data_IF_550913185612
#
_entry.id   IF_550913185612
#
_cell.length_a   1.000
_cell.length_b   1.000
_cell.length_c   1.000
_cell.angle_alpha   90.00
_cell.angle_beta   90.00
_cell.angle_gamma   90.00
#
_symmetry.space_group_name_H-M   'P 1'
#
loop_
_entity.id
_entity.type
_entity.pdbx_description
1 polymer ?
#
# COMPACT_ATOMS: atom_id res chain seq x y z
N UNK A 1 -13.63 -9.29 7.43
CA UNK A 1 -14.16 -8.53 9.10
C UNK A 1 -13.14 -9.38 9.81
N UNK A 2 -12.85 -10.82 9.69
CA UNK A 2 -12.24 -11.47 10.74
C UNK A 2 -10.57 -11.12 11.05
N UNK A 3 -10.08 -10.36 9.56
CA UNK A 3 -8.38 -9.91 9.82
C UNK A 3 -9.02 -8.59 10.48
N UNK A 4 -9.89 -7.49 10.30
CA UNK A 4 -9.98 -6.52 11.12
C UNK A 4 -9.66 -6.54 12.54
N UNK A 5 -10.70 -7.63 13.12
CA UNK A 5 -11.08 -8.10 14.32
C UNK A 5 -9.77 -8.65 14.81
N UNK A 6 -9.04 -9.63 14.46
CA UNK A 6 -8.08 -9.90 14.88
C UNK A 6 -6.73 -8.81 14.86
N UNK A 7 -6.85 -8.43 13.86
CA UNK A 7 -5.53 -6.66 14.20
C UNK A 7 -6.50 -5.63 15.37
N UNK A 8 -7.82 -5.01 15.55
CA UNK A 8 -7.91 -4.05 16.39
C UNK A 8 -8.01 -4.89 17.90
N UNK A 9 -8.01 -6.48 17.93
CA UNK A 9 -7.55 -7.21 18.94
C UNK A 9 -6.55 -6.84 19.81
N UNK A 10 -5.81 -7.20 18.74
CA UNK A 10 -3.92 -7.15 18.60
C UNK A 10 -3.32 -5.67 19.04
N UNK A 11 -4.19 -5.14 18.52
CA UNK A 11 -4.31 -3.32 18.97
C UNK A 11 -4.21 -3.30 20.36
N UNK A 12 -5.48 -3.31 20.33
CA UNK A 12 -6.34 -3.10 21.85
C UNK A 12 -5.18 -3.72 23.46
N UNK A 13 -4.65 -5.25 23.06
CA UNK A 13 -4.17 -5.81 23.57
C UNK A 13 -2.27 -5.11 23.79
N UNK A 14 -1.71 -4.93 22.97
CA UNK A 14 -0.57 -4.35 23.02
C UNK A 14 -0.45 -2.70 23.94
N UNK A 15 -1.89 -2.49 23.88
CA UNK A 15 -1.77 -1.05 24.75
C UNK A 15 -1.65 0.04 23.80
N UNK A 16 -2.37 0.16 22.50
CA UNK A 16 -2.60 1.59 21.46
C UNK A 16 -3.97 1.67 22.19
N UNK A 17 -4.19 2.87 22.44
CA UNK A 17 -5.54 4.04 23.00
C UNK A 17 -6.63 3.93 22.13
N UNK A 18 -6.39 3.71 20.87
CA UNK A 18 -7.23 4.02 19.55
C UNK A 18 -6.52 2.96 18.24
N UNK A 19 -7.42 3.65 17.65
CA UNK A 19 -6.97 2.88 15.94
C UNK A 19 -7.86 3.39 15.31
N UNK A 20 -7.16 3.16 13.84
CA UNK A 20 -8.24 3.72 12.92
C UNK A 20 -8.76 2.74 11.66
N UNK A 21 -9.72 3.70 11.18
CA UNK A 21 -10.44 2.90 10.01
C UNK A 21 -10.82 3.90 8.88
N UNK A 22 -10.96 3.26 7.82
CA UNK A 22 -10.90 4.10 6.37
C UNK A 22 -12.62 4.67 5.97
N UNK A 23 -13.62 3.30 6.97
CA UNK A 23 -14.58 3.63 6.03
C UNK A 23 -15.66 3.39 7.70
N UNK A 24 -16.91 4.02 7.44
CA UNK A 24 -17.98 4.44 8.61
C UNK A 24 -18.45 2.99 9.35
N UNK A 25 -18.29 2.22 7.70
CA UNK A 25 -19.36 0.42 8.30
C UNK A 25 -18.02 -0.18 9.25
N UNK A 26 -16.85 0.14 9.56
CA UNK A 26 -15.73 -0.37 10.16
C UNK A 26 -15.64 -0.14 11.62
N UNK A 27 -16.41 1.09 11.97
CA UNK A 27 -16.57 1.76 13.25
C UNK A 27 -16.74 0.62 14.79
N UNK A 28 -17.93 0.17 13.71
CA UNK A 28 -18.19 -0.80 15.40
C UNK A 28 -17.59 -1.87 15.24
N UNK A 29 -17.10 -2.63 14.44
CA UNK A 29 -16.39 -3.51 14.74
C UNK A 29 -14.88 -3.13 15.66
N UNK A 30 -14.32 -2.39 14.93
CA UNK A 30 -13.23 -1.80 15.28
C UNK A 30 -13.55 -1.33 16.73
N UNK A 31 -14.76 -0.86 17.28
CA UNK A 31 -14.84 -0.01 18.87
C UNK A 31 -15.49 -1.50 19.34
N UNK A 32 -15.80 -2.50 19.13
CA UNK A 32 -16.02 -3.84 20.05
C UNK A 32 -14.87 -4.12 20.23
N UNK A 33 -13.51 -4.67 19.64
CA UNK A 33 -12.56 -5.18 19.99
C UNK A 33 -11.70 -4.35 20.91
N UNK A 34 -11.95 -2.55 21.19
CA UNK A 34 -11.27 -1.99 21.83
C UNK A 34 -12.06 -2.23 23.53
N UNK A 35 -13.20 -1.78 22.95
CA UNK A 35 -14.21 -1.36 24.16
C UNK A 35 -13.81 -3.08 25.56
N UNK A 36 -13.49 -4.54 24.57
CA UNK A 36 -12.98 -5.24 25.27
C UNK A 36 -12.09 -5.59 26.01
N UNK A 37 -11.04 -4.30 25.89
CA UNK A 37 -9.86 -4.59 26.45
C UNK A 37 -9.80 -3.38 27.52
N UNK A 38 -10.58 -2.05 27.06
CA UNK A 38 -10.66 -0.67 27.90
C UNK A 38 -11.72 -0.74 28.66
N UNK A 39 -13.13 -1.19 28.64
CA UNK A 39 -14.04 -1.13 29.39
C UNK A 39 -14.67 0.18 29.01
N UNK A 40 -14.57 1.23 30.31
CA UNK A 40 -15.51 2.27 30.69
C UNK A 40 -14.04 2.91 30.59
N UNK A 41 -13.09 2.51 30.65
CA UNK A 41 -11.48 3.78 30.13
C UNK A 41 -11.87 4.26 29.09
N UNK A 42 -11.42 6.06 28.91
CA UNK A 42 -11.08 6.43 27.81
C UNK A 42 -9.90 6.36 26.94
N UNK A 43 -8.97 5.74 27.74
CA UNK A 43 -7.64 5.21 27.18
C UNK A 43 -6.90 4.43 27.82
N UNK A 44 -5.35 3.63 28.03
CA UNK A 44 -4.73 2.78 28.34
C UNK A 44 -3.63 3.44 28.67
N UNK A 45 -3.16 5.05 28.57
CA UNK A 45 -1.72 5.72 28.72
C UNK A 45 -1.13 5.12 29.90
N UNK A 46 -2.15 4.69 30.99
CA UNK A 46 -1.22 3.72 32.42
C UNK A 46 -0.68 2.11 31.90
N UNK A 47 -0.53 2.10 30.85
CA UNK A 47 -0.29 0.31 30.63
C UNK A 47 1.33 0.78 29.88
N UNK A 48 1.87 1.09 31.06
CA UNK A 48 3.23 1.14 30.50
C UNK A 48 3.97 -0.18 29.80
N UNK A 49 4.34 -0.19 28.83
CA UNK A 49 5.15 -1.43 28.19
C UNK A 49 7.00 -1.44 28.58
N UNK A 50 7.16 -1.77 30.04
CA UNK A 50 8.29 -2.00 30.69
C UNK A 50 8.78 -3.02 30.30
N UNK A 51 7.91 -4.35 30.24
CA UNK A 51 8.82 -5.27 29.61
C UNK A 51 9.15 -5.28 27.72
N UNK A 52 9.02 -4.69 27.33
CA UNK A 52 9.28 -4.27 26.18
C UNK A 52 10.88 -3.15 25.76
N UNK A 53 11.74 -3.93 25.40
CA UNK A 53 12.94 -3.06 25.36
C UNK A 53 13.28 -3.56 23.89
N UNK A 54 13.37 -2.15 22.82
CA UNK A 54 13.55 -1.91 21.42
C UNK A 54 14.95 -1.43 21.54
N UNK A 55 15.72 -2.26 20.05
CA UNK A 55 17.09 -1.89 20.05
C UNK A 55 17.08 -1.20 18.60
N UNK A 56 17.62 -0.22 17.93
CA UNK A 56 17.88 0.62 16.97
C UNK A 56 17.69 -0.77 15.38
N UNK A 57 19.06 -1.56 15.95
CA UNK A 57 18.97 -2.81 14.61
C UNK A 57 17.47 -3.66 14.79
N UNK A 58 16.75 -3.44 15.74
CA UNK A 58 15.43 -4.22 15.40
C UNK A 58 14.42 -3.59 14.45
N UNK A 59 14.62 -2.25 14.95
CA UNK A 59 13.91 -1.29 13.77
C UNK A 59 13.92 -1.42 12.75
N UNK A 60 15.38 -1.68 12.03
CA UNK A 60 16.02 -2.16 10.98
C UNK A 60 16.33 -3.28 10.14
N UNK A 61 15.50 -4.62 11.22
CA UNK A 61 15.74 -5.88 10.57
C UNK A 61 14.58 -6.18 9.58
N UNK A 62 14.61 -6.90 8.62
CA UNK A 62 13.77 -7.06 7.52
C UNK A 62 13.26 -8.08 7.40
N UNK A 63 12.08 -7.98 8.58
CA UNK A 63 11.33 -9.26 8.24
C UNK A 63 10.23 -9.20 8.52
N UNK A 64 9.30 -10.02 8.04
CA UNK A 64 9.24 -11.52 8.03
C UNK A 64 9.93 -11.83 6.22
N UNK A 65 10.48 -12.63 5.91
CA UNK A 65 10.99 -12.36 4.20
C UNK A 65 10.22 -13.31 4.17
N UNK A 66 9.19 -12.99 3.20
CA UNK A 66 8.11 -13.79 1.71
C UNK A 66 8.38 -13.65 0.62
N UNK A 67 8.88 -14.43 -0.10
CA UNK A 67 8.90 -14.57 -2.20
C UNK A 67 8.25 -13.26 -2.10
N UNK A 68 8.86 -12.77 -3.57
CA UNK A 68 8.02 -11.60 -4.19
C UNK A 68 7.31 -12.66 -5.02
N UNK A 69 6.42 -12.29 -5.42
CA UNK A 69 5.13 -13.39 -6.30
C UNK A 69 4.77 -12.32 -7.27
N UNK A 70 4.56 -12.84 -8.70
CA UNK A 70 4.62 -12.26 -10.10
C UNK A 70 2.96 -11.65 -9.25
N UNK A 71 1.94 -12.50 -8.66
CA UNK A 71 0.65 -11.42 -8.63
C UNK A 71 0.76 -10.77 -7.48
N UNK A 72 2.26 -10.38 -6.81
CA UNK A 72 2.20 -9.21 -6.08
C UNK A 72 3.00 -8.02 -6.78
N UNK A 73 3.86 -8.72 -7.68
CA UNK A 73 4.19 -7.36 -8.85
C UNK A 73 3.26 -6.84 -9.81
N UNK A 74 2.05 -7.54 -9.97
CA UNK A 74 1.45 -6.99 -10.61
C UNK A 74 0.15 -6.22 -9.96
N UNK A 75 -0.23 -6.63 -9.00
CA UNK A 75 -0.74 -6.10 -8.23
C UNK A 75 -0.38 -4.30 -7.55
N UNK A 76 1.17 -4.23 -7.31
CA UNK A 76 1.80 -3.00 -7.00
C UNK A 76 1.43 -2.36 -8.67
N UNK A 77 1.86 -3.06 -9.55
CA UNK A 77 1.66 -2.13 -10.73
C UNK A 77 0.24 -1.95 -10.96
N UNK A 78 -1.01 -2.59 -11.19
CA UNK A 78 -2.16 -2.13 -10.78
C UNK A 78 -2.55 -1.01 -9.96
N UNK A 79 -2.44 -1.41 -8.64
CA UNK A 79 -3.16 -0.43 -7.73
C UNK A 79 -2.49 1.18 -7.83
N UNK A 80 -1.01 0.92 -7.91
CA UNK A 80 -0.63 2.17 -8.74
C UNK A 80 -0.93 2.79 -9.30
N UNK A 81 -1.78 2.46 -11.26
CA UNK A 81 -1.72 2.87 -12.01
C UNK A 81 -3.36 3.28 -11.51
N UNK A 82 -4.24 2.38 -11.07
CA UNK A 82 -5.48 2.81 -10.79
C UNK A 82 -5.29 3.63 -10.04
N UNK A 83 -4.69 3.66 -8.59
CA UNK A 83 -4.53 5.14 -7.79
C UNK A 83 -4.01 6.54 -8.45
N UNK A 84 -2.95 6.56 -9.49
CA UNK A 84 -2.28 7.79 -9.89
C UNK A 84 -3.27 8.07 -11.09
N UNK A 85 -4.37 7.53 -11.87
CA UNK A 85 -5.22 8.06 -12.83
C UNK A 85 -6.70 8.47 -12.12
N UNK A 86 -7.09 8.05 -11.22
CA UNK A 86 -7.94 8.68 -9.72
C UNK A 86 -7.90 9.75 -9.71
N UNK A 87 -6.25 9.90 -9.21
CA UNK A 87 -5.52 10.89 -8.61
C UNK A 87 -5.72 12.52 -9.54
N UNK A 88 -5.34 11.84 -11.27
CA UNK A 88 -4.94 12.61 -12.18
C UNK A 88 -6.66 13.55 -12.61
N UNK A 89 -7.75 12.29 -11.98
CA UNK A 89 -9.48 13.09 -12.27
C UNK A 89 -9.77 13.99 -10.78
N UNK A 90 -8.76 14.68 -10.05
CA UNK A 90 -9.15 15.15 -8.74
C UNK A 90 -9.51 14.10 -8.28
N UNK A 91 -9.04 12.89 -7.97
CA UNK A 91 -10.11 12.22 -6.05
C UNK A 91 -8.77 11.68 -6.16
N UNK A 92 -7.97 12.13 -5.03
CA UNK A 92 -7.35 11.06 -3.76
C UNK A 92 -7.48 10.06 -2.71
N UNK A 93 -8.60 9.81 -2.94
CA UNK A 93 -9.53 8.57 -1.78
C UNK A 93 -10.16 8.08 -2.50
N UNK A 94 -9.44 6.45 -2.70
CA UNK A 94 -10.14 5.61 -3.88
C UNK A 94 -10.56 4.53 -3.64
N UNK A 95 -11.68 3.87 -3.51
CA UNK A 95 -12.19 2.53 -3.31
C UNK A 95 -10.99 1.75 -4.62
N UNK A 96 -10.26 0.68 -4.35
CA UNK A 96 -9.11 0.00 -5.52
C UNK A 96 -9.69 -1.61 -4.46
N UNK A 97 -10.15 -2.33 -5.30
CA UNK A 97 -10.40 -3.89 -4.54
C UNK A 97 -10.96 -3.83 -3.46
N UNK A 98 -12.04 -3.19 -2.70
CA UNK A 98 -12.86 -2.81 -1.63
C UNK A 98 -11.85 -2.36 -0.54
N UNK A 99 -10.38 -1.74 -0.94
CA UNK A 99 -9.70 -1.01 0.12
C UNK A 99 -9.98 0.21 0.05
N UNK A 100 -10.02 0.99 0.98
CA UNK A 100 -9.54 2.81 0.49
C UNK A 100 -8.32 3.40 0.66
N UNK A 101 -7.60 3.54 -0.45
CA UNK A 101 -6.92 3.68 -1.07
C UNK A 101 -6.29 5.51 -0.66
N UNK A 102 -5.23 5.47 -0.51
CA UNK A 102 -4.54 7.08 -0.57
C UNK A 102 -3.27 6.81 -1.28
N UNK A 103 -2.69 7.95 -1.38
CA UNK A 103 -0.94 8.15 -1.95
C UNK A 103 -0.32 7.55 -1.35
N UNK A 104 -0.30 7.25 0.09
CA UNK A 104 0.79 5.89 0.62
C UNK A 104 0.57 4.59 -0.19
N UNK A 105 -0.31 4.18 -0.65
CA UNK A 105 -0.45 2.92 -1.54
C UNK A 105 0.36 2.78 -2.38
N UNK A 106 0.18 3.55 -3.34
CA UNK A 106 0.87 3.76 -4.42
C UNK A 106 1.92 4.21 -4.58
N UNK A 107 2.73 4.88 -2.99
CA UNK A 107 3.74 4.62 -2.82
C UNK A 107 5.11 3.78 -2.76
N UNK A 108 4.19 3.44 -2.16
CA UNK A 108 4.62 1.54 -1.59
C UNK A 108 5.04 0.78 -2.76
N UNK A 109 3.92 0.99 -3.74
CA UNK A 109 3.54 0.05 -4.86
C UNK A 109 4.87 0.64 -5.91
N UNK A 110 5.22 1.75 -5.82
CA UNK A 110 5.51 1.91 -6.98
C UNK A 110 7.44 1.72 -6.62
N UNK A 111 7.57 2.00 -5.19
CA UNK A 111 8.98 2.28 -4.52
C UNK A 111 9.37 0.61 -4.30
N UNK A 112 8.36 -0.52 -4.50
CA UNK A 112 8.65 -2.39 -4.21
C UNK A 112 9.29 -2.05 -5.52
N UNK A 113 8.61 -1.65 -6.63
CA UNK A 113 8.96 -2.02 -7.90
C UNK A 113 10.08 -1.91 -8.27
N UNK A 114 10.34 -0.57 -8.00
CA UNK A 114 11.74 -0.05 -8.31
C UNK A 114 12.75 -0.08 -7.00
N UNK A 115 12.80 -1.12 -6.63
CA UNK A 115 13.60 -1.36 -5.63
C UNK A 115 14.32 -3.05 -6.21
N UNK A 116 13.12 -3.78 -6.46
CA UNK A 116 12.92 -5.17 -6.89
C UNK A 116 14.02 -4.82 -8.63
N UNK A 117 13.73 -4.01 -9.37
CA UNK A 117 14.62 -3.46 -10.16
C UNK A 117 15.78 -3.77 -9.95
N UNK A 118 16.30 -3.02 -9.02
CA UNK A 118 17.74 -2.63 -8.56
C UNK A 118 18.39 -3.68 -7.73
N UNK A 119 17.47 -4.13 -6.50
CA UNK A 119 18.09 -5.13 -5.66
C UNK A 119 18.31 -6.63 -6.47
N UNK A 120 19.44 -6.86 -5.69
CA UNK A 120 20.28 -8.57 -6.19
C UNK A 120 18.63 -9.61 -5.43
N UNK A 121 18.03 -9.01 -4.38
CA UNK A 121 17.12 -10.10 -3.78
C UNK A 121 15.25 -9.28 -5.04
N UNK A 122 15.73 -8.65 -5.69
CA UNK A 122 14.61 -8.99 -6.74
C UNK A 122 14.22 -9.50 -7.18
N UNK A 123 13.96 -11.02 -7.19
CA UNK A 123 13.78 -12.31 -8.09
C UNK A 123 11.94 -12.95 -7.76
N UNK A 124 11.14 -12.90 -8.41
CA UNK A 124 10.51 -13.81 -8.05
C UNK A 124 10.41 -15.12 -7.93
N UNK A 125 9.16 -15.18 -7.40
CA UNK A 125 9.04 -16.95 -6.36
C UNK A 125 9.27 -18.05 -7.62
N UNK A 126 9.18 -17.87 -8.80
CA UNK A 126 9.76 -18.60 -9.81
C UNK A 126 11.50 -18.72 -10.60
N UNK A 127 12.01 -17.48 -9.86
CA UNK A 127 13.52 -17.18 -10.18
C UNK A 127 13.59 -16.34 -11.21
N UNK A 128 12.48 -15.68 -11.99
CA UNK A 128 12.78 -14.59 -13.00
C UNK A 128 12.86 -13.17 -11.85
N UNK A 129 14.23 -12.58 -12.82
CA UNK A 129 14.66 -11.25 -12.22
C UNK A 129 12.94 -9.94 -12.60
N UNK A 130 13.11 -9.75 -11.64
CA UNK A 130 11.95 -8.01 -11.43
C UNK A 130 13.04 -7.04 -12.54
N UNK A 131 12.75 -7.00 -13.82
CA UNK A 131 13.50 -5.99 -14.27
C UNK A 131 12.70 -4.95 -14.96
N UNK A 132 13.23 -4.26 -15.65
CA UNK A 132 12.52 -2.92 -16.11
C UNK A 132 12.05 -3.44 -17.40
N UNK A 133 12.18 -4.15 -18.26
CA UNK A 133 11.82 -4.80 -19.19
C UNK A 133 10.36 -5.74 -19.00
N UNK A 134 10.68 -6.57 -17.88
CA UNK A 134 9.42 -7.45 -17.13
C UNK A 134 8.05 -6.58 -16.62
N UNK A 135 8.56 -5.05 -15.71
CA UNK A 135 7.77 -3.97 -15.79
C UNK A 135 6.83 -3.36 -16.77
N UNK A 136 7.80 -3.36 -18.02
CA UNK A 136 7.44 -2.58 -19.07
C UNK A 136 6.50 -3.34 -19.85
N UNK A 137 6.33 -5.37 -19.55
CA UNK A 137 5.66 -6.04 -20.11
C UNK A 137 4.32 -5.92 -19.42
N UNK A 138 4.53 -6.15 -18.02
CA UNK A 138 3.23 -6.02 -16.81
C UNK A 138 2.71 -5.06 -17.05
N UNK A 139 2.56 -3.63 -17.75
CA UNK A 139 1.87 -2.34 -17.18
C UNK A 139 0.85 -2.62 -18.66
N UNK A 140 0.92 -2.44 -19.47
CA UNK A 140 -0.03 -2.90 -20.43
C UNK A 140 -1.28 -3.81 -20.15
N UNK A 141 -0.97 -4.66 -19.18
CA UNK A 141 -1.62 -5.89 -18.97
C UNK A 141 -2.86 -5.60 -18.27
N UNK A 142 -1.67 -4.94 -17.11
CA UNK A 142 -2.59 -4.33 -15.85
C UNK A 142 -3.27 -2.79 -16.22
N UNK A 143 -2.84 -1.72 -16.68
CA UNK A 143 -3.85 -1.17 -17.54
C UNK A 143 -4.76 -1.49 -17.90
N UNK A 144 -5.15 -2.38 -18.80
CA UNK A 144 -6.53 -2.94 -19.35
C UNK A 144 -7.17 -3.62 -18.40
N UNK A 145 -6.99 -4.20 -17.08
CA UNK A 145 -7.31 -4.48 -16.27
C UNK A 145 -8.38 -3.29 -14.98
N UNK A 146 -7.00 -2.38 -14.99
CA UNK A 146 -7.81 -0.85 -14.17
C UNK A 146 -8.98 -0.27 -15.47
N UNK A 147 -8.66 -0.51 -16.85
CA UNK A 147 -9.68 0.31 -17.44
C UNK A 147 -10.93 -0.50 -17.42
N UNK A 148 -10.71 -1.91 -17.49
CA UNK A 148 -11.95 -2.67 -16.97
C UNK A 148 -12.99 -2.69 -16.29
N UNK A 149 -12.21 -2.20 -14.63
CA UNK A 149 -13.04 -2.89 -13.37
C UNK A 149 -13.31 -1.07 -13.56
N UNK A 150 -12.58 0.37 -13.83
CA UNK A 150 -13.26 1.17 -13.87
C UNK A 150 -14.38 1.25 -14.66
N UNK A 151 -14.41 1.44 -15.85
CA UNK A 151 -15.93 1.19 -17.21
C UNK A 151 -15.18 2.41 -17.87
N UNK A 152 -16.04 3.48 -17.97
CA UNK A 152 -16.05 4.91 -18.92
C UNK A 152 -14.68 4.89 -18.33
N UNK A 153 -13.34 5.08 -19.00
CA UNK A 153 -12.17 5.43 -18.84
C UNK A 153 -11.70 7.06 -18.91
N UNK A 154 -11.20 7.63 -17.91
CA UNK A 154 -11.11 9.03 -18.22
C UNK A 154 -9.61 9.02 -18.86
N UNK A 155 -9.51 9.87 -19.51
CA UNK A 155 -7.99 9.45 -20.47
C UNK A 155 -7.05 10.14 -19.58
N UNK A 156 -7.17 10.31 -17.69
CA UNK A 156 -6.14 10.37 -17.13
C UNK A 156 -5.34 8.70 -17.08
N UNK A 157 -5.92 7.74 -17.18
CA UNK A 157 -5.40 6.59 -16.97
C UNK A 157 -4.39 6.23 -17.76
N UNK A 158 -4.06 6.64 -18.90
CA UNK A 158 -3.30 6.13 -20.07
C UNK A 158 -2.14 6.73 -19.52
N UNK A 159 -2.41 8.43 -19.36
CA UNK A 159 -1.40 9.02 -18.32
C UNK A 159 -0.58 8.85 -17.29
N UNK A 160 -1.55 8.25 -16.37
CA UNK A 160 -1.36 7.34 -14.90
C UNK A 160 -0.07 6.24 -15.40
N UNK A 161 -0.28 5.68 -16.29
CA UNK A 161 0.83 4.14 -17.00
C UNK A 161 1.96 4.80 -17.18
N UNK A 162 2.15 5.81 -18.03
CA UNK A 162 3.53 6.10 -18.68
C UNK A 162 4.37 6.89 -17.15
N UNK A 163 3.32 7.72 -16.10
CA UNK A 163 3.76 8.19 -15.12
C UNK A 163 4.32 7.25 -14.03
N UNK A 164 3.65 6.00 -14.11
CA UNK A 164 4.07 5.08 -13.08
C UNK A 164 5.15 4.45 -13.62
N UNK A 165 5.45 3.92 -14.98
CA UNK A 165 6.06 3.14 -15.66
C UNK A 165 8.23 4.60 -15.27
N UNK A 166 7.78 5.85 -15.38
CA UNK A 166 8.68 6.79 -15.27
C UNK A 166 9.22 6.47 -14.01
N UNK A 167 8.20 6.80 -13.04
CA UNK A 167 9.07 6.16 -11.52
C UNK A 167 9.29 4.91 -11.06
N UNK A 168 9.06 4.20 -11.16
CA UNK A 168 8.63 3.31 -11.04
C UNK A 168 10.84 2.50 -11.65
N UNK A 169 10.94 2.89 -13.38
CA UNK A 169 11.94 2.26 -13.68
C UNK A 169 13.40 3.51 -14.04
N UNK A 170 12.79 4.53 -13.29
CA UNK A 170 13.89 5.42 -13.17
C UNK A 170 15.30 5.70 -12.52
N UNK A 171 16.32 5.57 -13.28
CA UNK A 171 17.80 5.36 -12.60
C UNK A 171 17.38 6.21 -10.92
N UNK A 172 16.94 7.34 -10.83
CA UNK A 172 17.03 8.04 -9.53
C UNK A 172 15.56 7.69 -8.75
N UNK A 173 15.66 7.91 -7.57
CA UNK A 173 14.02 7.73 -6.89
C UNK A 173 13.58 9.01 -6.63
N UNK A 174 12.22 9.16 -7.41
CA UNK A 174 11.81 10.51 -7.30
C UNK A 174 11.36 10.49 -5.50
N UNK A 175 11.62 11.23 -4.44
CA UNK A 175 11.23 11.05 -3.40
C UNK A 175 9.44 11.19 -2.80
N UNK A 176 8.84 11.87 -3.67
CA UNK A 176 7.37 11.39 -3.73
C UNK A 176 6.47 11.17 -5.03
N UNK A 177 5.57 10.33 -5.76
CA UNK A 177 5.05 10.83 -6.40
C UNK A 177 4.02 11.73 -6.51
N UNK A 178 3.49 12.60 -5.77
CA UNK A 178 3.15 14.07 -5.82
C UNK A 178 3.43 14.42 -6.65
N UNK A 179 4.56 15.08 -6.04
CA UNK A 179 5.80 16.14 -7.55
C UNK A 179 5.16 15.41 -9.12
N UNK A 180 5.99 15.11 -9.75
CA UNK A 180 5.17 14.83 -10.90
C UNK A 180 3.85 14.92 -11.23
N UNK A 181 3.06 14.08 -10.49
CA UNK A 181 1.70 14.53 -9.96
C UNK A 181 1.08 16.06 -10.43
N UNK A 182 1.80 16.56 -9.58
CA UNK A 182 1.35 17.69 -9.32
C UNK A 182 1.33 18.77 -10.61
N UNK A 183 2.17 18.76 -11.35
CA UNK A 183 2.52 19.39 -12.68
C UNK A 183 2.00 19.11 -13.63
N UNK A 184 1.03 17.93 -13.44
CA UNK A 184 -0.26 17.18 -14.41
C UNK A 184 -1.67 17.89 -14.43
N UNK A 185 -1.84 18.54 -13.48
CA UNK A 185 -3.21 19.01 -12.90
C UNK A 185 -2.88 20.48 -12.31
#
# INVERSE_FOLDING_TARGET
MAGIRADKARDATDGYDGGWVAHPGLVPVAMEEFVKVLGDRPNQIDKQRDDVTVKGRELLEFKPEAPITEAGLRNNINVGIHYLGAWLAGNGCVPIHNLMEDAATAEISRSQVWQWIRSPKGKLEDGRKVSAELVRELIPQELANVKALVGQVAPTYDRAAVIFEQMSTSADFVDFLTLPLYEEV
#
